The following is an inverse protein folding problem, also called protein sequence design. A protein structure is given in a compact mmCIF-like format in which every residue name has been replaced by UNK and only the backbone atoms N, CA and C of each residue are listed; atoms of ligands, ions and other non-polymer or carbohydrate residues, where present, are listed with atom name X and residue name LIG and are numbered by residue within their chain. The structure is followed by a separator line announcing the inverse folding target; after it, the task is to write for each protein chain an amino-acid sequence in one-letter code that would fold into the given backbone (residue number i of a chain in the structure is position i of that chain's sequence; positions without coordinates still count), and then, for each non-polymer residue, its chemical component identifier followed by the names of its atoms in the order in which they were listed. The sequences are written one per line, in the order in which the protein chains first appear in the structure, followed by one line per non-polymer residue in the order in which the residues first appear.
data_IF_236629111744
#
_entry.id   IF_236629111744
#
_cell.length_a   1.000
_cell.length_b   1.000
_cell.length_c   1.000
_cell.angle_alpha   90.00
_cell.angle_beta   90.00
_cell.angle_gamma   90.00
#
_symmetry.space_group_name_H-M   'P 1'
#
loop_
_entity.id
_entity.type
_entity.pdbx_description
1 polymer ?
#
# COMPACT_ATOMS: atom_id res chain seq x y z
N UNK A 1 22.54 -9.76 27.58
CA UNK A 1 23.58 -9.10 26.76
C UNK A 1 22.45 -8.62 25.34
N UNK A 2 21.36 -9.04 25.13
CA UNK A 2 20.64 -8.23 24.07
C UNK A 2 20.77 -7.15 24.01
N UNK A 3 20.58 -6.30 25.58
CA UNK A 3 20.85 -4.80 25.44
C UNK A 3 22.11 -4.16 24.80
N UNK A 4 22.59 -4.35 25.21
CA UNK A 4 24.14 -4.10 24.74
C UNK A 4 24.21 -3.67 23.14
N UNK A 5 23.72 -4.77 22.21
CA UNK A 5 23.68 -4.82 20.95
C UNK A 5 22.72 -3.44 20.13
N UNK A 6 21.61 -3.51 21.11
CA UNK A 6 20.56 -2.51 20.58
C UNK A 6 21.68 -0.85 20.42
N UNK A 7 21.86 -0.83 22.08
CA UNK A 7 22.79 0.70 21.66
C UNK A 7 23.68 0.52 21.13
N UNK A 8 24.57 0.10 20.32
CA UNK A 8 25.31 -0.14 19.87
C UNK A 8 25.00 0.35 18.46
N UNK A 9 24.08 -0.24 18.09
CA UNK A 9 23.34 -0.26 16.53
C UNK A 9 22.63 0.62 16.58
N UNK A 10 21.73 1.65 17.55
CA UNK A 10 21.64 2.95 17.33
C UNK A 10 22.75 4.20 17.58
N UNK A 11 23.66 3.84 17.79
CA UNK A 11 25.03 4.73 18.15
C UNK A 11 25.94 4.71 16.57
N UNK A 12 25.87 4.00 16.09
CA UNK A 12 26.26 3.31 14.69
C UNK A 12 24.97 4.14 13.97
N UNK A 13 24.25 4.14 13.53
CA UNK A 13 23.04 4.80 12.96
C UNK A 13 23.39 6.20 12.93
N UNK A 14 23.59 6.66 14.56
CA UNK A 14 23.67 7.94 14.58
C UNK A 14 25.10 8.63 13.87
N UNK A 15 25.87 8.03 13.80
CA UNK A 15 26.98 8.03 13.62
C UNK A 15 27.21 8.43 12.22
N UNK A 16 26.43 7.61 11.93
CA UNK A 16 26.28 7.20 9.77
C UNK A 16 25.93 8.89 9.43
N UNK A 17 24.69 9.25 10.14
CA UNK A 17 23.94 10.33 9.78
C UNK A 17 25.05 11.55 9.82
N UNK A 18 25.80 11.82 10.60
CA UNK A 18 26.88 12.64 11.45
C UNK A 18 27.92 12.79 10.04
N UNK A 19 28.12 11.67 9.32
CA UNK A 19 29.49 11.69 8.79
C UNK A 19 28.84 11.97 7.29
N UNK A 20 27.68 12.02 6.85
CA UNK A 20 27.21 12.70 5.92
C UNK A 20 27.04 14.29 5.47
N UNK A 21 27.16 14.97 6.60
CA UNK A 21 27.58 16.54 6.89
C UNK A 21 28.69 16.85 6.54
N UNK A 22 30.14 16.16 6.75
CA UNK A 22 31.41 16.34 6.27
C UNK A 22 31.75 16.41 4.62
N UNK A 23 30.87 16.28 3.21
CA UNK A 23 31.27 16.97 2.59
C UNK A 23 31.93 18.05 2.54
N UNK A 24 32.80 18.94 2.34
CA UNK A 24 33.16 20.33 1.98
C UNK A 24 32.16 20.58 0.56
N UNK A 25 31.88 22.06 1.37
CA UNK A 25 30.91 22.76 0.12
C UNK A 25 32.02 23.40 -0.90
N UNK A 26 32.89 22.57 -1.81
CA UNK A 26 33.24 23.69 -2.34
C UNK A 26 32.83 24.59 -3.00
N UNK A 27 32.85 25.62 -2.47
CA UNK A 27 32.53 27.10 -3.22
C UNK A 27 32.17 27.21 -5.14
N UNK A 28 31.99 26.72 -6.13
CA UNK A 28 31.10 26.94 -6.90
C UNK A 28 30.65 28.09 -7.36
N UNK A 29 31.82 29.08 -7.65
CA UNK A 29 31.23 30.92 -8.06
C UNK A 29 30.57 30.76 -8.83
N UNK A 30 29.15 31.28 -7.87
CA UNK A 30 28.23 31.70 -8.64
C UNK A 30 27.68 32.67 -9.84
N UNK A 31 28.19 31.76 -10.64
CA UNK A 31 27.53 32.62 -11.96
C UNK A 31 26.12 32.59 -12.31
N UNK A 32 25.31 33.69 -11.57
CA UNK A 32 24.23 34.15 -11.39
C UNK A 32 23.60 34.31 -13.02
N UNK A 33 23.63 33.13 -13.72
CA UNK A 33 22.58 32.96 -14.90
C UNK A 33 21.25 32.60 -14.14
N UNK A 34 20.31 33.57 -14.20
CA UNK A 34 19.37 33.16 -13.76
C UNK A 34 18.14 31.89 -15.21
N UNK A 35 18.56 31.04 -14.59
CA UNK A 35 18.63 29.56 -15.24
C UNK A 35 16.86 29.54 -14.67
N UNK A 36 16.30 30.35 -16.18
CA UNK A 36 15.14 29.98 -16.41
C UNK A 36 14.40 28.87 -16.07
N UNK A 37 13.92 28.68 -14.74
CA UNK A 37 13.06 27.22 -14.37
C UNK A 37 12.54 26.55 -15.94
N UNK A 38 12.81 26.07 -16.59
CA UNK A 38 11.78 24.99 -17.41
C UNK A 38 10.96 24.34 -16.79
N UNK A 39 9.51 25.29 -16.89
CA UNK A 39 8.44 24.22 -16.79
C UNK A 39 8.50 23.18 -17.20
N UNK A 40 8.43 21.98 -16.07
CA UNK A 40 8.63 20.73 -16.40
C UNK A 40 7.19 20.34 -17.27
N UNK A 41 6.51 19.76 -18.15
CA UNK A 41 5.39 19.73 -18.66
C UNK A 41 4.96 18.70 -17.74
N UNK A 42 3.40 18.86 -17.70
CA UNK A 42 2.44 18.59 -17.04
C UNK A 42 2.45 16.64 -17.40
N UNK A 43 2.13 15.99 -15.98
CA UNK A 43 2.77 14.49 -16.89
C UNK A 43 1.30 13.68 -16.21
N UNK A 44 0.43 13.24 -16.77
CA UNK A 44 -0.72 12.12 -16.17
C UNK A 44 -0.09 11.08 -16.47
N UNK A 45 0.28 10.11 -15.59
CA UNK A 45 0.25 8.37 -15.75
C UNK A 45 -0.62 7.81 -15.44
N UNK A 46 -1.08 6.72 -15.77
CA UNK A 46 -2.12 6.32 -15.59
C UNK A 46 -1.30 4.16 -16.05
N UNK A 47 -1.73 3.34 -14.94
CA UNK A 47 -1.57 1.49 -15.10
C UNK A 47 -2.19 0.74 -14.13
N UNK A 48 -1.35 -0.18 -14.11
CA UNK A 48 -2.22 -1.32 -13.25
C UNK A 48 -0.68 -1.82 -12.33
N UNK A 49 -1.63 -2.00 -11.03
CA UNK A 49 -0.40 -2.94 -10.04
C UNK A 49 -0.65 -4.39 -10.54
N UNK A 50 0.25 -4.65 -11.06
CA UNK A 50 0.85 -6.04 -11.43
C UNK A 50 1.14 -7.03 -10.18
N UNK A 51 1.27 -6.67 -8.84
CA UNK A 51 1.41 -7.39 -7.33
C UNK A 51 -0.04 -8.22 -7.37
N UNK A 52 -0.82 -7.40 -7.48
CA UNK A 52 -2.16 -7.67 -7.08
C UNK A 52 -2.56 -9.09 -8.26
N UNK A 53 -2.34 -9.28 -9.57
CA UNK A 53 -2.63 -10.15 -10.22
C UNK A 53 -1.44 -11.59 -10.13
N UNK A 54 -0.11 -11.45 -10.16
CA UNK A 54 0.58 -11.90 -9.20
C UNK A 54 0.45 -12.70 -7.93
N UNK A 55 -0.10 -12.59 -7.31
CA UNK A 55 -0.90 -12.83 -6.00
C UNK A 55 -2.01 -13.65 -6.36
N UNK A 56 -2.87 -13.39 -7.03
CA UNK A 56 -3.56 -14.35 -7.49
C UNK A 56 -3.42 -15.92 -7.96
N UNK A 57 -2.13 -15.79 -8.75
CA UNK A 57 -1.34 -17.26 -9.18
C UNK A 57 -0.74 -17.46 -7.89
N UNK A 58 -0.41 -17.54 -7.06
CA UNK A 58 0.47 -17.74 -5.50
C UNK A 58 -0.87 -18.22 -4.71
N UNK A 59 -2.02 -17.68 -4.66
CA UNK A 59 -2.68 -17.46 -3.58
C UNK A 59 -4.15 -18.04 -4.05
N UNK A 60 -4.56 -19.30 -4.34
CA UNK A 60 -5.95 -20.00 -5.09
C UNK A 60 -7.28 -19.23 -4.84
N UNK A 61 -7.17 -18.78 -3.43
CA UNK A 61 -8.57 -18.04 -2.47
C UNK A 61 -8.05 -16.16 -3.10
N UNK A 62 -7.11 -15.90 -3.55
CA UNK A 62 -7.26 -13.97 -3.69
C UNK A 62 -7.43 -13.92 -5.09
N UNK A 63 -8.08 -13.28 -5.73
CA UNK A 63 -8.53 -12.29 -6.78
C UNK A 63 -8.34 -11.15 -6.61
N UNK A 64 -7.52 -9.76 -7.34
CA UNK A 64 -7.58 -8.72 -6.94
C UNK A 64 -6.66 -7.69 -8.75
N UNK A 65 -7.45 -6.28 -8.48
CA UNK A 65 -7.15 -5.66 -9.31
C UNK A 65 -6.99 -4.43 -9.32
N UNK A 66 -5.77 -4.02 -9.35
CA UNK A 66 -5.72 -2.57 -8.67
C UNK A 66 -4.99 -1.69 -10.37
N UNK A 67 -6.15 -0.17 -9.94
CA UNK A 67 -5.64 0.71 -11.51
C UNK A 67 -5.07 1.54 -10.31
N UNK A 68 -4.06 2.29 -10.75
CA UNK A 68 -3.06 3.31 -10.34
C UNK A 68 -3.00 4.38 -11.61
N UNK A 69 -3.29 6.02 -10.71
CA UNK A 69 -3.08 7.20 -11.56
C UNK A 69 -2.37 8.04 -11.20
N UNK A 70 -1.38 8.87 -11.56
CA UNK A 70 -0.51 9.66 -10.38
C UNK A 70 -0.78 11.23 -12.04
N UNK A 71 -0.55 12.72 -11.39
CA UNK A 71 -0.47 13.72 -11.84
C UNK A 71 0.51 14.57 -11.24
N UNK A 72 1.09 15.12 -11.72
CA UNK A 72 2.16 16.06 -11.34
C UNK A 72 1.29 17.05 -11.06
N UNK A 73 1.04 18.04 -9.74
CA UNK A 73 0.31 18.75 -9.63
C UNK A 73 1.37 20.00 -9.82
N UNK A 74 2.64 20.37 -8.57
CA UNK A 74 3.50 21.16 -9.03
C UNK A 74 5.55 20.92 -8.43
N UNK A 75 6.21 21.49 -9.21
CA UNK A 75 7.49 21.02 -9.26
C UNK A 75 7.57 19.53 -8.47
N UNK A 76 7.60 18.70 -7.48
CA UNK A 76 8.19 17.57 -6.80
C UNK A 76 6.83 16.52 -6.45
N UNK A 77 5.70 17.97 -6.37
CA UNK A 77 4.34 17.18 -5.51
C UNK A 77 3.67 16.15 -6.82
N UNK A 78 3.36 15.42 -6.69
CA UNK A 78 2.13 14.43 -7.45
C UNK A 78 1.22 13.76 -6.60
N UNK A 79 -0.07 14.42 -6.77
CA UNK A 79 -1.47 14.01 -6.75
C UNK A 79 -1.13 12.35 -7.22
N UNK A 80 -2.12 11.57 -6.40
CA UNK A 80 -2.56 9.97 -6.66
C UNK A 80 -3.66 9.68 -6.39
N UNK A 81 -3.83 8.74 -6.74
CA UNK A 81 -5.05 8.00 -6.74
C UNK A 81 -5.27 6.60 -7.25
N UNK A 82 -5.52 5.37 -6.38
CA UNK A 82 -5.58 3.86 -6.93
C UNK A 82 -6.70 2.95 -6.53
N UNK A 83 -7.43 2.75 -7.13
CA UNK A 83 -8.99 2.42 -7.23
C UNK A 83 -8.57 0.52 -7.41
N UNK A 84 -9.21 0.17 -6.79
CA UNK A 84 -9.09 -1.32 -6.10
C UNK A 84 -10.30 -2.26 -6.21
N UNK A 85 -10.29 -3.47 -6.53
CA UNK A 85 -11.18 -4.42 -6.15
C UNK A 85 -10.65 -5.51 -5.58
N UNK A 86 -10.86 -6.28 -4.67
CA UNK A 86 -10.00 -8.01 -4.20
C UNK A 86 -11.33 -8.56 -3.72
N UNK A 87 -11.07 -9.92 -3.83
CA UNK A 87 -12.23 -10.70 -2.78
C UNK A 87 -11.19 -12.06 -2.55
N UNK A 88 -11.26 -12.40 -1.83
CA UNK A 88 -10.44 -13.20 -0.65
C UNK A 88 -11.11 -14.27 -0.32
N UNK A 89 -10.83 -15.44 -0.46
CA UNK A 89 -11.67 -16.77 0.44
C UNK A 89 -10.32 -17.09 0.97
N UNK A 90 -10.68 -17.48 2.54
CA UNK A 90 -9.44 -17.99 3.13
C UNK A 90 -10.12 -19.19 4.12
N UNK A 91 -9.57 -20.33 4.01
CA UNK A 91 -9.88 -20.96 4.78
C UNK A 91 -8.68 -21.82 5.83
N UNK A 92 -8.90 -21.56 7.01
CA UNK A 92 -8.33 -22.11 8.35
C UNK A 92 -8.98 -23.56 9.16
N UNK A 93 -8.11 -24.00 10.07
CA UNK A 93 -8.71 -24.86 10.74
C UNK A 93 -9.99 -24.76 11.16
N UNK A 94 -10.05 -23.28 11.88
CA UNK A 94 -11.41 -23.22 12.64
C UNK A 94 -12.60 -22.20 11.57
N UNK A 95 -11.58 -22.10 10.45
CA UNK A 95 -12.96 -20.86 10.16
C UNK A 95 -12.68 -20.53 8.60
N UNK A 96 -13.72 -21.02 7.85
CA UNK A 96 -14.01 -20.02 6.71
C UNK A 96 -15.00 -19.25 6.01
N UNK A 97 -13.79 -18.44 5.68
CA UNK A 97 -14.72 -17.21 5.27
C UNK A 97 -14.48 -16.37 3.64
N UNK A 98 -14.92 -15.87 3.09
CA UNK A 98 -15.09 -14.85 1.86
C UNK A 98 -15.74 -13.39 1.66
N UNK A 99 -14.28 -12.67 1.69
CA UNK A 99 -14.51 -10.87 1.57
C UNK A 99 -14.43 -10.87 0.12
N UNK A 100 -15.53 -10.16 -0.03
CA UNK A 100 -15.32 -9.14 -1.47
C UNK A 100 -15.71 -8.02 -0.98
N UNK A 101 -14.97 -7.23 -1.98
CA UNK A 101 -14.73 -5.12 -1.58
C UNK A 101 -14.19 -4.82 -2.82
N UNK A 102 -14.50 -2.90 -2.61
CA UNK A 102 -13.58 -2.44 -3.86
C UNK A 102 -13.26 -1.69 -3.08
N UNK A 103 -12.08 -0.44 -3.07
CA UNK A 103 -11.37 0.32 -2.38
C UNK A 103 -10.66 1.77 -3.16
N UNK A 104 -10.78 2.30 -2.53
CA UNK A 104 -10.23 3.68 -3.47
C UNK A 104 -9.10 4.93 -1.80
N UNK A 105 -8.09 4.54 -2.74
CA UNK A 105 -6.65 5.48 -2.39
C UNK A 105 -6.55 6.73 -2.37
N UNK A 106 -6.83 7.53 -1.97
CA UNK A 106 -6.22 9.18 -2.69
C UNK A 106 -5.08 9.66 -1.34
N UNK A 107 -4.10 10.44 -2.46
CA UNK A 107 -3.16 10.66 -1.56
C UNK A 107 -2.06 11.75 -2.16
N UNK A 108 -0.78 11.71 -1.83
CA UNK A 108 0.51 12.34 -2.57
C UNK A 108 1.71 11.80 -2.63
N UNK A 109 2.62 12.22 -3.26
CA UNK A 109 3.97 11.48 -3.73
C UNK A 109 4.74 12.89 -3.64
N UNK A 110 5.54 12.95 -3.01
CA UNK A 110 6.90 13.83 -2.78
C UNK A 110 8.01 13.14 -3.46
N UNK A 111 8.43 13.67 -4.79
CA UNK A 111 9.73 13.10 -5.57
C UNK A 111 11.01 13.80 -4.83
N UNK A 112 11.91 12.72 -4.07
CA UNK A 112 13.19 12.77 -3.29
C UNK A 112 14.53 12.80 -4.46
N UNK A 113 14.03 12.53 -5.55
CA UNK A 113 15.57 12.53 -6.55
C UNK A 113 15.65 13.70 -7.76
N UNK A 114 16.26 14.10 -7.37
CA UNK A 114 16.46 15.34 -8.35
C UNK A 114 17.01 14.26 -9.74
N UNK A 115 16.34 14.81 -10.99
CA UNK A 115 16.35 13.80 -12.44
C UNK A 115 17.44 14.81 -13.18
N UNK A 116 18.39 14.30 -14.22
CA UNK A 116 19.20 14.07 -15.08
C UNK A 116 17.86 14.89 -16.27
N UNK A 117 18.13 16.64 -17.16
CA UNK A 117 17.78 16.75 -17.75
C UNK A 117 16.74 15.41 -19.19
N UNK A 118 16.01 15.04 -19.22
CA UNK A 118 15.00 14.57 -20.05
C UNK A 118 14.84 13.12 -19.58
N UNK A 119 14.87 12.98 -17.69
CA UNK A 119 14.51 11.88 -16.92
C UNK A 119 13.27 12.33 -16.23
N UNK A 120 12.12 11.65 -16.16
CA UNK A 120 11.37 11.65 -15.09
C UNK A 120 11.05 10.49 -13.95
N UNK A 121 12.56 9.83 -13.70
CA UNK A 121 12.50 8.96 -12.67
C UNK A 121 12.39 9.41 -11.57
N UNK A 122 11.48 8.84 -10.43
CA UNK A 122 11.27 8.96 -9.02
C UNK A 122 11.47 7.75 -8.11
N UNK A 123 12.22 8.54 -6.83
CA UNK A 123 12.41 7.61 -6.07
C UNK A 123 11.35 8.84 -4.77
N UNK A 124 10.55 8.44 -4.50
CA UNK A 124 9.25 8.85 -3.53
C UNK A 124 8.99 9.12 -2.67
N UNK A 125 8.48 9.51 -2.02
CA UNK A 125 7.62 9.21 0.04
C UNK A 125 6.69 9.95 -0.34
N UNK A 126 5.35 9.05 0.03
CA UNK A 126 3.75 9.44 -0.38
C UNK A 126 2.89 8.81 0.74
N UNK A 127 1.61 9.79 1.20
CA UNK A 127 0.90 9.34 2.50
C UNK A 127 -0.44 9.14 1.02
N UNK A 128 -1.14 7.81 1.62
CA UNK A 128 -2.36 8.24 1.40
C UNK A 128 -3.57 8.09 2.34
N UNK A 129 -4.70 7.83 2.17
CA UNK A 129 -5.77 7.83 2.64
C UNK A 129 -6.89 6.70 2.12
N UNK A 130 -7.14 5.86 2.56
CA UNK A 130 -7.96 4.19 1.90
C UNK A 130 -9.17 4.28 2.45
N UNK A 131 -10.14 4.12 1.93
CA UNK A 131 -11.38 3.67 1.89
C UNK A 131 -11.97 2.31 1.16
N UNK A 132 -12.33 0.86 2.19
CA UNK A 132 -13.01 0.06 2.00
C UNK A 132 -14.28 0.00 1.91
N UNK A 133 -15.23 -0.47 0.87
CA UNK A 133 -16.20 -0.86 0.99
C UNK A 133 -16.93 -2.18 0.36
N UNK A 134 -17.15 -3.76 1.63
CA UNK A 134 -16.48 -4.44 1.43
C UNK A 134 -18.41 -5.14 2.00
N UNK A 135 -18.06 -6.74 1.80
CA UNK A 135 -18.87 -7.85 2.43
C UNK A 135 -18.23 -9.01 2.60
N UNK A 136 -18.59 -9.89 3.52
CA UNK A 136 -18.21 -10.97 4.45
C UNK A 136 -18.89 -12.10 4.79
N UNK A 137 -18.51 -13.00 4.37
CA UNK A 137 -19.24 -13.79 4.55
C UNK A 137 -19.01 -15.37 5.11
N UNK A 138 -18.89 -15.29 6.12
CA UNK A 138 -18.44 -16.97 6.83
C UNK A 138 -19.20 -17.84 6.58
N UNK A 139 -18.19 -18.83 5.69
CA UNK A 139 -19.02 -20.13 5.09
C UNK A 139 -19.11 -21.27 5.87
N UNK A 140 -18.24 -21.51 7.35
CA UNK A 140 -18.21 -22.61 7.75
C UNK A 140 -17.01 -21.92 8.86
N UNK A 141 -17.53 -22.32 10.27
CA UNK A 141 -16.65 -22.19 11.47
C UNK A 141 -16.88 -23.21 12.17
N UNK A 142 -16.18 -23.38 13.35
CA UNK A 142 -16.27 -24.50 14.25
C UNK A 142 -15.88 -23.70 15.65
N UNK A 143 -16.92 -23.34 16.45
CA UNK A 143 -16.48 -22.82 18.05
C UNK A 143 -15.82 -23.15 18.68
N UNK A 144 -14.91 -22.37 19.36
CA UNK A 144 -14.17 -23.48 20.01
C UNK A 144 -14.89 -23.92 21.78
N UNK A 145 -14.34 -25.14 21.97
CA UNK A 145 -15.36 -25.90 23.01
C UNK A 145 -13.62 -25.60 23.79
N UNK A 146 -14.33 -25.76 25.06
CA UNK A 146 -13.57 -25.72 26.41
C UNK A 146 -13.30 -27.13 27.03
N UNK A 147 -14.75 -27.94 26.87
CA UNK A 147 -14.57 -29.41 26.85
C UNK A 147 -14.42 -30.13 25.55
N UNK A 148 -12.72 -30.74 25.71
CA UNK A 148 -12.73 -31.66 24.66
C UNK A 148 -13.32 -33.01 25.11
N UNK A 149 -14.79 -33.17 25.52
CA UNK A 149 -15.08 -34.72 25.27
C UNK A 149 -16.12 -34.81 23.98
N UNK A 150 -16.69 -34.14 23.60
CA UNK A 150 -17.13 -34.29 22.35
C UNK A 150 -16.56 -33.98 20.93
N UNK A 151 -16.80 -34.46 20.01
CA UNK A 151 -15.44 -34.02 18.81
C UNK A 151 -16.94 -32.59 18.29
N UNK A 152 -15.34 -31.53 18.07
CA UNK A 152 -16.11 -30.24 17.76
C UNK A 152 -16.74 -30.74 16.47
N UNK A 153 -18.05 -29.86 16.49
CA UNK A 153 -19.21 -29.49 15.32
C UNK A 153 -18.72 -28.32 14.10
N UNK A 154 -18.52 -28.80 13.16
CA UNK A 154 -18.32 -27.77 12.17
C UNK A 154 -19.78 -27.04 11.61
N UNK A 155 -19.60 -26.15 12.13
CA UNK A 155 -21.31 -25.06 11.93
C UNK A 155 -21.14 -24.50 10.50
N UNK A 156 -21.79 -25.12 9.49
CA UNK A 156 -22.35 -24.88 8.00
C UNK A 156 -23.74 -23.97 7.58
N UNK A 157 -24.56 -24.01 8.67
CA UNK A 157 -25.74 -23.32 9.01
C UNK A 157 -26.21 -22.59 9.98
N UNK A 158 -26.81 -21.56 10.02
CA UNK A 158 -26.99 -21.28 11.21
C UNK A 158 -27.55 -19.27 10.70
N UNK A 159 -27.59 -18.98 11.91
CA UNK A 159 -28.00 -16.80 11.65
C UNK A 159 -26.80 -16.40 11.38
N UNK A 160 -25.09 -17.26 11.61
CA UNK A 160 -24.03 -16.71 11.85
C UNK A 160 -23.74 -16.57 10.50
N UNK A 161 -23.98 -17.42 10.09
CA UNK A 161 -23.71 -17.74 8.28
C UNK A 161 -23.98 -16.75 7.32
N UNK A 162 -24.17 -15.64 8.04
CA UNK A 162 -25.21 -14.33 6.81
C UNK A 162 -24.08 -13.54 6.24
N UNK A 163 -24.41 -13.67 4.50
CA UNK A 163 -23.60 -12.57 4.04
C UNK A 163 -24.17 -11.22 4.89
N UNK A 164 -23.00 -10.52 5.09
CA UNK A 164 -22.89 -9.05 6.28
C UNK A 164 -22.73 -8.44 5.32
N UNK A 165 -23.09 -7.16 4.75
CA UNK A 165 -23.15 -6.40 3.96
C UNK A 165 -22.87 -4.96 4.46
N UNK A 166 -22.11 -3.68 3.63
CA UNK A 166 -22.22 -2.62 4.40
C UNK A 166 -21.02 -2.29 5.38
N UNK A 167 -20.38 -3.53 5.25
CA UNK A 167 -18.78 -2.83 5.77
C UNK A 167 -17.99 -2.13 5.25
N UNK A 168 -17.18 -1.44 5.81
CA UNK A 168 -16.55 -0.37 5.68
C UNK A 168 -15.22 -0.05 6.81
N UNK A 169 -13.74 0.03 5.64
CA UNK A 169 -12.69 0.56 6.70
C UNK A 169 -11.86 1.76 6.28
N UNK A 170 -11.13 2.42 7.10
CA UNK A 170 -10.25 3.60 6.56
C UNK A 170 -9.19 3.24 7.23
N UNK A 171 -8.34 3.48 6.67
CA UNK A 171 -6.85 3.71 6.69
C UNK A 171 -5.98 4.80 6.35
N UNK A 172 -4.83 5.57 7.03
CA UNK A 172 -3.64 5.94 5.90
C UNK A 172 -2.43 4.91 6.06
N UNK A 173 -1.89 5.10 4.75
CA UNK A 173 -0.74 4.68 4.57
C UNK A 173 0.41 5.31 4.16
N UNK A 174 1.12 5.18 4.63
CA UNK A 174 2.79 5.63 4.36
C UNK A 174 3.74 4.96 3.21
N UNK A 175 4.12 5.75 2.38
CA UNK A 175 4.44 4.49 1.16
C UNK A 175 5.97 5.30 0.74
N UNK A 176 7.18 4.60 0.38
CA UNK A 176 8.46 4.71 -0.47
C UNK A 176 8.50 3.90 -1.14
N UNK A 177 8.75 4.45 -1.94
CA UNK A 177 9.15 3.35 -4.05
C UNK A 177 9.75 4.76 -4.64
N UNK A 178 10.08 3.64 -5.81
CA UNK A 178 10.77 4.35 -7.18
C UNK A 178 9.86 4.15 -8.40
N UNK A 179 10.35 5.02 -9.07
CA UNK A 179 9.41 4.80 -10.12
C UNK A 179 10.59 5.11 -11.63
N UNK A 180 10.58 4.07 -12.50
CA UNK A 180 11.72 4.21 -13.36
C UNK A 180 11.36 4.21 -14.63
N UNK A 181 11.40 5.05 -15.93
CA UNK A 181 11.08 5.17 -17.14
C UNK A 181 11.62 4.18 -18.05
N UNK A 182 11.05 3.32 -18.59
CA UNK A 182 11.65 1.62 -18.96
C UNK A 182 11.86 2.40 -20.82
N UNK A 183 10.42 2.75 -21.10
CA UNK A 183 10.86 2.72 -22.66
C UNK A 183 9.68 3.89 -23.45
N UNK A 184 10.24 4.86 -23.70
CA UNK A 184 8.88 5.99 -24.44
C UNK A 184 8.78 6.30 -23.29
N UNK A 185 7.16 6.42 -22.67
CA UNK A 185 6.33 6.76 -22.16
C UNK A 185 5.54 5.74 -20.85
N UNK A 186 6.34 4.43 -21.07
CA UNK A 186 6.47 3.34 -20.37
C UNK A 186 6.97 3.63 -18.88
N UNK A 187 6.02 3.36 -17.55
CA UNK A 187 6.90 3.11 -16.53
C UNK A 187 6.94 2.27 -15.66
N UNK A 188 7.81 1.92 -14.57
CA UNK A 188 7.81 0.43 -13.74
C UNK A 188 7.86 1.15 -12.61
N UNK A 189 7.26 1.06 -11.64
CA UNK A 189 7.41 1.20 -10.03
C UNK A 189 7.29 0.22 -9.21
N UNK A 190 7.75 -0.12 -8.34
CA UNK A 190 7.98 -0.46 -7.36
C UNK A 190 7.71 0.12 -5.58
N UNK A 191 7.24 -0.30 -4.94
CA UNK A 191 6.49 0.66 -3.93
C UNK A 191 6.77 -0.63 -2.53
N UNK A 192 7.27 0.20 -1.26
CA UNK A 192 6.82 -0.53 0.34
C UNK A 192 5.47 0.59 0.84
N UNK A 193 4.82 0.30 1.71
CA UNK A 193 3.34 0.65 2.25
C UNK A 193 3.46 0.25 3.80
N UNK A 194 3.55 0.91 4.35
CA UNK A 194 2.72 0.65 5.76
C UNK A 194 1.30 1.56 6.04
N UNK A 195 0.86 0.14 6.56
CA UNK A 195 -0.46 0.96 6.95
C UNK A 195 -1.21 0.85 8.13
N UNK A 196 -1.83 1.95 8.56
CA UNK A 196 -2.39 1.59 9.44
C UNK A 196 -3.94 2.06 9.36
N UNK A 197 -4.86 0.76 10.26
CA UNK A 197 -6.05 1.33 10.72
C UNK A 197 -6.50 2.18 11.12
N UNK A 198 -7.94 2.96 10.62
CA UNK A 198 -8.19 4.59 11.54
C UNK A 198 -9.58 3.67 11.84
N UNK A 199 -10.77 3.39 11.40
CA UNK A 199 -11.81 2.92 11.97
C UNK A 199 -12.37 1.84 10.61
N UNK A 200 -13.26 0.96 11.69
CA UNK A 200 -13.67 -0.13 10.96
C UNK A 200 -15.50 -0.20 11.42
N UNK A 201 -16.11 -0.95 10.36
CA UNK A 201 -17.37 -0.92 10.79
C UNK A 201 -17.41 -2.47 10.52
N UNK A 202 -17.56 -3.14 12.05
CA UNK A 202 -17.76 -4.35 12.16
C UNK A 202 -19.09 -5.59 11.61
N UNK A 203 -18.43 -6.56 11.36
CA UNK A 203 -20.11 -7.70 11.45
C UNK A 203 -20.51 -7.71 13.15
N UNK A 204 -21.52 -8.02 12.76
CA UNK A 204 -22.61 -8.10 14.49
C UNK A 204 -21.92 -9.62 15.07
N UNK A 205 -21.05 -10.14 14.14
CA UNK A 205 -20.81 -11.65 14.78
C UNK A 205 -19.55 -12.27 14.93
N UNK A 206 -18.64 -11.82 13.71
CA UNK A 206 -17.38 -11.84 13.78
C UNK A 206 -16.28 -10.47 13.86
N UNK A 207 -14.78 -10.41 13.51
CA UNK A 207 -14.06 -9.34 13.43
C UNK A 207 -14.42 -9.35 11.73
N UNK A 208 -13.64 -8.14 11.12
CA UNK A 208 -13.42 -8.03 9.97
C UNK A 208 -12.14 -8.82 9.57
N UNK A 209 -12.46 -9.84 9.13
CA UNK A 209 -11.16 -10.98 8.94
C UNK A 209 -10.24 -10.58 8.36
N UNK A 210 -11.00 -9.89 6.91
CA UNK A 210 -9.95 -9.08 6.05
C UNK A 210 -10.55 -7.92 5.15
N UNK A 211 -9.70 -7.15 5.52
CA UNK A 211 -10.36 -5.68 4.47
C UNK A 211 -9.59 -5.57 3.24
N UNK A 212 -10.55 -5.37 1.92
CA UNK A 212 -10.07 -5.13 0.65
C UNK A 212 -9.10 -3.67 0.68
N UNK A 213 -8.08 -3.98 0.31
CA UNK A 213 -6.94 -2.72 -0.28
C UNK A 213 -6.36 -2.21 0.95
N UNK A 214 -6.35 -2.66 2.23
CA UNK A 214 -5.63 -3.43 4.01
C UNK A 214 -4.85 -4.45 4.30
N UNK A 215 -5.68 -5.67 3.83
CA UNK A 215 -4.84 -6.63 4.17
C UNK A 215 -6.18 -7.79 5.32
N UNK A 216 -5.26 -8.51 5.76
CA UNK A 216 -5.64 -9.07 7.15
C UNK A 216 -5.36 -8.28 8.22
N UNK A 217 -6.56 -8.58 8.79
CA UNK A 217 -6.70 -7.41 9.96
C UNK A 217 -6.39 -8.94 11.43
N UNK A 218 -5.74 -8.05 12.19
CA UNK A 218 -5.93 -9.33 13.75
C UNK A 218 -6.46 -8.25 15.10
N UNK A 219 -7.27 -8.72 15.79
CA UNK A 219 -7.65 -7.95 17.20
C UNK A 219 -6.88 -7.09 17.70
N UNK A 220 -5.31 -7.36 17.68
CA UNK A 220 -4.68 -6.36 18.52
C UNK A 220 -3.87 -5.43 18.02
N UNK A 221 -4.10 -5.99 16.27
CA UNK A 221 -2.73 -5.54 14.84
C UNK A 221 -3.38 -4.63 14.05
N UNK A 222 -3.51 -2.80 14.38
CA UNK A 222 -4.04 -2.10 13.38
C UNK A 222 -2.82 -1.36 12.57
N UNK A 223 -1.81 -2.33 12.48
CA UNK A 223 -1.02 -2.38 11.25
C UNK A 223 -0.53 -3.50 10.02
N UNK A 224 -0.40 -2.88 8.69
CA UNK A 224 -0.83 -4.10 8.12
C UNK A 224 0.54 -3.17 7.47
N UNK A 225 1.51 -4.05 6.48
CA UNK A 225 2.66 -3.97 5.79
C UNK A 225 2.25 -4.27 4.33
N UNK A 226 2.76 -3.92 3.30
CA UNK A 226 2.71 -4.10 1.63
C UNK A 226 3.48 -4.00 0.98
N UNK A 227 3.07 -3.91 -0.73
CA UNK A 227 4.44 -4.00 -1.89
C UNK A 227 3.56 -3.41 -2.66
N UNK A 228 3.77 -2.85 -3.86
CA UNK A 228 3.27 -2.85 -5.13
C UNK A 228 4.02 -3.03 -6.09
N UNK A 229 3.84 -3.65 -7.23
CA UNK A 229 4.67 -3.67 -8.77
C UNK A 229 3.63 -3.14 -9.39
N UNK A 230 4.87 -1.65 -10.06
CA UNK A 230 3.26 -1.17 -11.07
C UNK A 230 3.89 -1.15 -13.04
N UNK A 231 2.76 -0.92 -13.30
CA UNK A 231 3.22 -0.21 -14.57
C UNK A 231 2.22 0.52 -14.97
N UNK A 232 2.91 1.74 -15.73
CA UNK A 232 2.08 2.85 -15.74
C UNK A 232 2.69 3.43 -17.32
N UNK A 233 1.32 4.36 -17.88
CA UNK A 233 2.07 4.87 -19.02
C UNK A 233 1.86 6.37 -18.76
N UNK A 234 2.53 6.68 -19.30
CA UNK A 234 2.58 8.79 -18.74
C UNK A 234 2.20 9.38 -20.29
N UNK A 235 0.93 10.24 -20.13
CA UNK A 235 0.25 11.30 -21.26
C UNK A 235 1.17 12.31 -21.32
N UNK A 236 1.78 12.73 -21.90
CA UNK A 236 2.53 14.42 -21.91
C UNK A 236 1.35 15.35 -22.15
N UNK A 237 1.12 16.01 -21.05
CA UNK A 237 0.13 16.92 -21.28
C UNK A 237 0.81 18.42 -21.58
N UNK A 238 0.79 19.23 -22.77
CA UNK A 238 1.09 20.03 -23.45
C UNK A 238 0.07 21.45 -22.98
N UNK A 239 -0.04 22.00 -21.73
CA UNK A 239 -0.66 23.51 -21.41
C UNK A 239 0.69 24.35 -21.91
#
# INVERSE_FOLDING_TARGET
MKKVHIWLFTISLLAAVHWTTAQEIVEEEVVDTLKKREKKPYTIRFGLDLSKPFMAQLDKGYFGLELVGDIRLFSEFYGAIELGNEKKTQQSEQINYTTTGNYIKLGFDYNLFKNWKGMNNAIYLGLRIGNSFHKQKVNEYEPYQINHYWPAEIIKKGPEIREQDALSARWVEVITGIKVKMINNIYMGFSLRLNRLMSDIRPDNFDNLYIPGFNKKTDENVWGAGFNYTITYAIPVKL
#
